data_IF_797435522125
#
_entry.id   IF_797435522125
#
_cell.length_a   1.000
_cell.length_b   1.000
_cell.length_c   1.000
_cell.angle_alpha   90.00
_cell.angle_beta   90.00
_cell.angle_gamma   90.00
#
_symmetry.space_group_name_H-M   'P 1'
#
loop_
_entity.id
_entity.type
_entity.pdbx_description
1 polymer ?
#
# COMPACT_ATOMS: atom_id res chain seq x y z
N UNK A 1 -10.82 2.57 7.98
CA UNK A 1 -10.92 2.48 6.40
C UNK A 1 -12.08 1.78 5.75
N UNK A 2 -12.15 2.40 4.64
CA UNK A 2 -13.48 1.73 4.34
C UNK A 2 -13.33 -0.05 3.81
N UNK A 3 -14.42 -0.80 4.03
CA UNK A 3 -14.26 -2.05 4.16
C UNK A 3 -15.18 -2.18 2.83
N UNK A 4 -14.96 -3.09 2.22
CA UNK A 4 -15.79 -3.77 0.84
C UNK A 4 -14.49 -3.92 -0.39
N UNK A 5 -16.07 -4.04 -1.25
CA UNK A 5 -15.41 -4.22 -2.48
C UNK A 5 -15.19 -2.44 -3.16
N UNK A 6 -13.96 -2.57 -4.05
CA UNK A 6 -13.60 -1.09 -4.40
C UNK A 6 -14.49 -0.48 -5.40
N UNK A 7 -15.50 0.77 -5.02
CA UNK A 7 -15.96 1.29 -6.37
C UNK A 7 -15.22 2.10 -6.85
N UNK A 8 -15.30 2.02 -8.14
CA UNK A 8 -14.03 2.11 -9.44
C UNK A 8 -14.51 3.24 -9.66
N UNK A 9 -15.94 4.03 -9.51
CA UNK A 9 -15.93 5.65 -9.69
C UNK A 9 -15.43 6.47 -8.58
N UNK A 10 -15.68 5.94 -7.29
CA UNK A 10 -15.59 6.81 -5.99
C UNK A 10 -14.01 6.59 -6.17
N UNK A 11 -13.29 5.66 -6.46
CA UNK A 11 -11.89 5.95 -5.65
C UNK A 11 -11.18 6.59 -6.73
N UNK A 12 -11.14 6.48 -8.25
CA UNK A 12 -10.83 7.18 -9.44
C UNK A 12 -11.02 8.81 -8.70
N UNK A 13 -12.18 9.11 -8.36
CA UNK A 13 -12.10 10.48 -7.85
C UNK A 13 -11.45 10.77 -6.44
N UNK A 14 -10.93 9.97 -5.63
CA UNK A 14 -10.26 10.11 -4.34
C UNK A 14 -8.87 10.39 -4.93
N UNK A 15 -8.27 9.83 -6.04
CA UNK A 15 -7.20 9.68 -6.88
C UNK A 15 -6.98 11.34 -7.05
N UNK A 16 -8.43 12.21 -7.84
CA UNK A 16 -8.15 13.65 -8.14
C UNK A 16 -8.10 14.32 -7.39
N UNK A 17 -8.19 13.72 -5.69
CA UNK A 17 -8.74 15.07 -4.52
C UNK A 17 -9.90 15.08 -4.30
N UNK A 18 -10.86 14.14 -4.83
CA UNK A 18 -12.42 14.19 -4.38
C UNK A 18 -13.53 13.31 -3.44
N UNK A 19 -13.48 13.75 -2.55
CA UNK A 19 -13.96 12.71 -1.56
C UNK A 19 -15.34 12.62 -1.44
N UNK A 20 -16.37 11.43 -0.59
CA UNK A 20 -17.47 10.84 -1.13
C UNK A 20 -18.46 12.02 -0.34
N UNK A 21 -17.77 12.59 0.62
CA UNK A 21 -18.80 13.46 1.34
C UNK A 21 -18.46 14.67 0.63
N UNK A 22 -17.96 15.02 -0.06
CA UNK A 22 -18.03 16.48 -0.98
C UNK A 22 -16.83 17.50 -0.56
N UNK A 23 -16.43 17.16 0.30
CA UNK A 23 -14.80 17.23 0.38
C UNK A 23 -13.64 17.49 -0.66
N UNK A 24 -13.25 18.87 -0.81
CA UNK A 24 -12.30 18.65 -2.50
C UNK A 24 -10.48 19.49 -1.93
N UNK A 25 -9.52 18.00 -2.62
CA UNK A 25 -8.63 18.77 -2.30
C UNK A 25 -7.75 18.64 -3.64
N UNK A 26 -8.47 18.81 -4.76
CA UNK A 26 -8.15 18.78 -6.08
C UNK A 26 -7.61 20.56 -5.99
N UNK A 27 -6.16 20.39 -6.79
CA UNK A 27 -5.62 22.00 -7.37
C UNK A 27 -5.52 22.16 -8.76
N UNK A 28 -6.42 23.01 -9.05
CA UNK A 28 -6.57 23.27 -10.91
C UNK A 28 -5.85 24.31 -11.10
N UNK A 29 -4.59 23.75 -12.11
CA UNK A 29 -3.96 24.97 -12.57
C UNK A 29 -3.45 25.02 -13.96
N UNK A 30 -3.61 26.19 -14.65
CA UNK A 30 -3.31 25.97 -15.79
C UNK A 30 -4.16 24.68 -16.73
N UNK A 31 -5.45 24.54 -16.20
CA UNK A 31 -6.47 23.80 -17.05
C UNK A 31 -6.46 22.44 -16.34
N UNK A 32 -5.09 21.62 -15.59
CA UNK A 32 -4.55 20.74 -15.10
C UNK A 32 -5.17 20.62 -13.71
N UNK A 33 -5.49 18.82 -12.90
CA UNK A 33 -5.92 18.70 -11.51
C UNK A 33 -4.05 18.92 -11.15
N UNK A 34 -3.54 19.53 -9.84
CA UNK A 34 -2.17 19.44 -9.60
C UNK A 34 -2.32 18.56 -8.23
N UNK A 35 -3.45 18.02 -8.05
CA UNK A 35 -3.46 17.04 -6.71
C UNK A 35 -2.73 15.45 -7.08
N UNK A 36 -1.70 15.34 -6.61
CA UNK A 36 -0.86 14.01 -6.51
C UNK A 36 -2.06 12.84 -6.48
N UNK A 37 -2.27 11.95 -7.47
CA UNK A 37 -3.04 10.79 -6.88
C UNK A 37 -3.28 9.78 -5.73
N UNK A 38 -1.70 9.56 -6.13
CA UNK A 38 -1.32 8.31 -4.70
C UNK A 38 -0.31 7.54 -5.16
N UNK A 39 0.35 6.76 -4.29
CA UNK A 39 1.50 5.85 -4.20
C UNK A 39 1.07 4.31 -4.80
N UNK A 40 1.83 3.87 -5.76
CA UNK A 40 1.43 2.31 -6.10
C UNK A 40 2.89 1.35 -5.09
N UNK A 41 2.49 0.41 -4.35
CA UNK A 41 3.27 -0.29 -4.17
C UNK A 41 2.91 -2.26 -4.31
N UNK A 42 3.77 -2.81 -5.03
CA UNK A 42 3.78 -4.00 -4.76
C UNK A 42 4.29 -4.83 -4.30
N UNK A 43 3.26 -6.23 -3.98
CA UNK A 43 4.11 -6.95 -2.76
C UNK A 43 3.83 -8.44 -4.28
N UNK A 44 5.10 -9.52 -4.31
CA UNK A 44 5.02 -10.73 -4.90
C UNK A 44 5.42 -11.42 -4.08
N UNK A 45 4.89 -12.54 -4.25
CA UNK A 45 4.82 -14.24 -3.42
C UNK A 45 6.35 -15.04 -4.31
N UNK A 46 7.20 -15.30 -3.92
CA UNK A 46 8.42 -16.12 -4.81
C UNK A 46 7.55 -17.19 -5.63
N UNK A 47 8.33 -17.49 -6.74
CA UNK A 47 8.16 -18.36 -7.75
C UNK A 47 7.17 -19.21 -7.30
N UNK A 48 7.93 -19.91 -6.12
CA UNK A 48 7.88 -21.60 -5.60
C UNK A 48 6.06 -21.38 -5.20
N UNK A 49 6.02 -20.44 -3.94
CA UNK A 49 4.92 -20.38 -3.43
C UNK A 49 4.09 -20.06 -4.70
N UNK A 50 4.16 -18.74 -5.59
CA UNK A 50 2.93 -18.72 -6.70
C UNK A 50 2.48 -20.30 -7.64
N UNK A 51 3.53 -20.55 -7.52
CA UNK A 51 3.61 -22.19 -8.69
C UNK A 51 2.73 -23.36 -8.08
N UNK A 52 2.99 -23.33 -6.30
CA UNK A 52 2.15 -24.22 -5.58
C UNK A 52 0.98 -23.57 -4.92
N UNK A 53 0.38 -22.22 -5.32
CA UNK A 53 -0.87 -22.01 -5.11
C UNK A 53 -1.69 -22.08 -5.73
N UNK A 54 -0.75 -21.42 -7.97
CA UNK A 54 -1.81 -21.58 -9.15
C UNK A 54 -1.87 -22.96 -9.89
N UNK A 55 -0.51 -23.81 -9.74
CA UNK A 55 -0.29 -25.37 -10.18
C UNK A 55 -0.75 -26.33 -9.40
N UNK A 56 -0.19 -26.10 -8.48
CA UNK A 56 -0.63 -27.24 -7.06
C UNK A 56 -1.84 -27.43 -6.53
N UNK A 57 -3.02 -26.06 -6.86
CA UNK A 57 -3.88 -26.07 -6.21
C UNK A 57 -4.29 -25.86 -4.63
N UNK A 58 -2.66 -25.03 -3.97
CA UNK A 58 -3.11 -25.32 -2.70
C UNK A 58 -3.85 -23.45 -2.29
N UNK A 59 -5.20 -23.50 -2.10
CA UNK A 59 -5.63 -21.84 -1.72
C UNK A 59 -5.19 -21.36 -0.43
N UNK A 60 -4.66 -22.36 0.40
CA UNK A 60 -4.08 -21.90 1.56
C UNK A 60 -3.03 -20.96 1.83
N UNK A 61 -2.37 -21.12 0.52
CA UNK A 61 -1.08 -20.58 -0.01
C UNK A 61 -1.39 -18.67 -0.27
N UNK A 62 -2.99 -18.67 -1.20
CA UNK A 62 -3.47 -17.34 -1.55
C UNK A 62 -3.80 -16.25 -0.15
N UNK A 63 -4.18 -17.33 0.71
CA UNK A 63 -5.09 -16.07 1.83
C UNK A 63 -3.78 -16.25 2.56
N UNK A 64 -2.78 -16.84 2.88
CA UNK A 64 -1.31 -16.98 3.00
C UNK A 64 -1.11 -15.55 2.45
N UNK A 65 -0.66 -15.50 1.56
CA UNK A 65 -0.20 -14.31 0.64
C UNK A 65 -0.99 -13.08 0.69
N UNK A 66 -2.67 -13.32 1.20
CA UNK A 66 -3.18 -11.71 1.22
C UNK A 66 -3.35 -11.11 2.82
N UNK A 67 -2.78 -12.16 3.93
CA UNK A 67 -2.80 -11.76 5.40
C UNK A 67 -1.81 -11.46 5.70
N UNK A 68 -0.77 -11.91 4.45
CA UNK A 68 0.83 -10.97 4.55
C UNK A 68 0.94 -9.35 4.26
N UNK A 69 0.45 -9.80 3.07
CA UNK A 69 0.07 -8.17 2.27
C UNK A 69 -0.91 -7.32 3.23
N UNK A 70 -2.31 -7.69 4.15
CA UNK A 70 -2.61 -6.94 5.00
C UNK A 70 -1.74 -6.62 6.43
N UNK A 71 -0.60 -7.17 6.69
CA UNK A 71 0.14 -7.15 7.64
C UNK A 71 0.94 -5.81 7.07
N UNK A 72 1.67 -6.41 6.34
CA UNK A 72 2.61 -4.71 5.02
C UNK A 72 2.10 -3.71 5.57
N UNK A 73 0.88 -3.47 4.80
CA UNK A 73 0.05 -2.56 4.25
C UNK A 73 -0.50 -1.45 5.70
N UNK A 74 -0.80 -2.65 7.29
CA UNK A 74 -0.76 -1.72 8.27
C UNK A 74 0.32 -1.16 8.83
N UNK A 75 1.40 -1.61 8.68
CA UNK A 75 2.80 -1.05 8.64
C UNK A 75 2.70 0.64 7.93
N UNK A 76 2.76 0.38 6.71
CA UNK A 76 2.52 1.30 5.48
C UNK A 76 1.60 2.43 6.25
N UNK A 77 0.53 2.20 7.24
CA UNK A 77 -0.72 2.74 7.61
C UNK A 77 -0.14 3.77 8.57
N UNK A 78 0.24 2.91 9.70
CA UNK A 78 0.97 3.17 10.73
C UNK A 78 1.74 4.97 10.38
N UNK A 79 2.14 4.99 9.25
CA UNK A 79 2.87 6.25 9.19
C UNK A 79 2.34 7.38 8.55
N UNK A 80 1.25 7.06 7.81
CA UNK A 80 0.25 8.39 7.67
C UNK A 80 0.91 9.24 8.20
N UNK A 81 0.92 10.52 7.47
CA UNK A 81 0.68 11.56 8.09
C UNK A 81 0.36 13.17 7.42
N UNK A 82 -0.14 14.25 7.98
CA UNK A 82 -0.24 15.33 7.57
C UNK A 82 0.30 16.57 7.84
N UNK A 83 0.14 17.59 6.92
CA UNK A 83 0.64 19.19 7.68
C UNK A 83 -0.65 19.53 8.19
N UNK A 84 -0.05 20.50 9.60
CA UNK A 84 -1.18 21.12 10.07
C UNK A 84 -0.35 22.38 10.42
N UNK A 85 -1.03 23.84 9.64
CA UNK A 85 -0.49 24.86 10.47
C UNK A 85 -1.09 25.00 12.18
N UNK A 86 -0.08 25.79 12.48
CA UNK A 86 -0.60 25.94 13.89
C UNK A 86 0.11 27.17 14.76
N UNK A 87 0.23 28.59 14.63
CA UNK A 87 0.14 29.54 15.05
C UNK A 87 1.62 30.15 13.90
N UNK A 88 0.67 29.82 12.55
CA UNK A 88 1.62 30.66 11.54
C UNK A 88 2.80 29.41 11.17
N UNK A 89 3.02 28.48 11.94
CA UNK A 89 3.98 27.19 11.96
C UNK A 89 3.48 26.03 10.71
N UNK A 90 4.34 25.37 10.34
CA UNK A 90 4.21 23.82 9.62
C UNK A 90 4.19 22.84 10.79
N UNK A 91 3.48 21.86 11.00
CA UNK A 91 4.22 20.93 11.62
C UNK A 91 3.24 19.70 11.32
N UNK A 92 4.16 18.45 11.11
CA UNK A 92 3.99 17.35 10.21
C UNK A 92 3.20 16.52 11.42
N UNK A 93 2.09 16.13 11.41
CA UNK A 93 0.97 14.95 12.50
C UNK A 93 0.82 13.51 12.09
N UNK A 94 1.14 12.87 12.99
CA UNK A 94 0.89 11.20 12.68
C UNK A 94 -0.81 11.36 12.25
N UNK A 95 -1.45 10.77 11.80
CA UNK A 95 -2.69 10.57 11.17
C UNK A 95 -3.32 8.96 11.13
N UNK A 96 -2.24 8.03 10.82
CA UNK A 96 -2.32 6.65 11.02
C UNK A 96 -3.59 6.05 9.94
N UNK A 97 -4.02 6.61 9.79
CA UNK A 97 -4.97 6.40 8.15
C UNK A 97 -4.52 6.33 6.99
N UNK A 98 -5.08 5.45 6.10
CA UNK A 98 -5.08 5.26 4.71
C UNK A 98 -6.12 5.08 4.03
N UNK A 99 -6.37 5.50 2.85
CA UNK A 99 -7.57 5.22 2.01
C UNK A 99 -6.71 4.01 1.00
N UNK A 100 -6.94 2.84 0.64
CA UNK A 100 -6.16 2.25 0.05
C UNK A 100 -7.12 1.28 -0.89
N UNK A 101 -6.56 1.01 -1.80
CA UNK A 101 -7.38 -0.32 -2.83
C UNK A 101 -6.15 -1.51 -3.14
N UNK A 102 -6.86 -2.68 -2.92
CA UNK A 102 -5.91 -3.49 -3.47
C UNK A 102 -6.14 -4.49 -4.41
N UNK A 103 -5.34 -4.61 -5.51
CA UNK A 103 -5.99 -5.68 -6.79
C UNK A 103 -5.20 -6.89 -6.73
N UNK A 104 -5.88 -7.85 -6.99
CA UNK A 104 -4.81 -9.29 -6.79
C UNK A 104 -4.73 -9.63 -8.34
N UNK A 105 -3.91 -10.30 -8.64
CA UNK A 105 -3.20 -10.61 -10.03
C UNK A 105 -2.36 -12.04 -10.01
N UNK A 106 -2.89 -13.34 -10.12
CA UNK A 106 -2.20 -14.61 -10.14
C UNK A 106 -1.03 -14.83 -11.53
N UNK A 107 -0.93 -13.94 -12.55
CA UNK A 107 -0.48 -14.22 -13.71
C UNK A 107 0.30 -12.77 -13.98
N UNK A 108 1.54 -13.17 -14.50
CA UNK A 108 2.72 -11.76 -14.57
C UNK A 108 2.14 -11.55 -16.56
N UNK A 109 2.49 -10.74 -17.18
CA UNK A 109 2.16 -10.29 -18.31
C UNK A 109 2.68 -11.43 -19.19
N UNK A 110 3.32 -12.05 -19.33
CA UNK A 110 3.70 -13.41 -19.71
C UNK A 110 3.16 -14.76 -19.73
N UNK A 111 2.00 -14.49 -18.66
CA UNK A 111 1.12 -15.11 -18.38
C UNK A 111 2.06 -17.00 -17.38
N UNK A 112 2.85 -16.39 -16.68
CA UNK A 112 3.61 -17.17 -15.88
C UNK A 112 3.09 -17.14 -14.96
N UNK A 113 2.32 -17.96 -13.59
CA UNK A 113 1.70 -18.35 -12.25
C UNK A 113 2.90 -17.13 -11.30
N UNK A 114 2.03 -15.93 -10.97
CA UNK A 114 2.46 -14.96 -10.20
C UNK A 114 1.60 -14.23 -9.05
N UNK A 115 1.65 -14.64 -7.65
CA UNK A 115 1.05 -14.19 -7.05
C UNK A 115 1.46 -12.82 -6.40
N UNK A 116 0.53 -11.66 -7.05
CA UNK A 116 0.94 -10.76 -6.41
C UNK A 116 0.04 -9.50 -5.80
N UNK A 117 -0.45 -8.43 -5.26
CA UNK A 117 -1.13 -7.61 -5.02
C UNK A 117 -0.20 -6.19 -5.18
N UNK A 118 -1.62 -5.61 -6.29
CA UNK A 118 -0.95 -4.09 -6.20
C UNK A 118 -1.57 -3.56 -5.27
N UNK A 119 -1.28 -2.28 -4.42
CA UNK A 119 -1.49 -1.82 -3.36
C UNK A 119 -1.63 -0.31 -3.55
N UNK A 120 -2.91 0.45 -4.41
CA UNK A 120 -2.89 1.76 -4.65
C UNK A 120 -3.45 2.59 -3.58
N UNK A 121 -2.39 3.54 -3.09
CA UNK A 121 -2.63 4.22 -1.72
C UNK A 121 -3.36 5.91 -2.32
N UNK A 122 -4.35 6.27 -1.57
CA UNK A 122 -4.50 7.70 -2.62
C UNK A 122 -4.25 8.42 -1.55
N UNK A 123 -3.99 9.49 -1.91
CA UNK A 123 -3.04 10.73 -1.79
C UNK A 123 -3.80 11.50 -0.49
N UNK A 124 -4.94 10.95 0.37
CA UNK A 124 -5.77 11.81 1.24
C UNK A 124 -5.13 10.55 2.87
N UNK A 125 -6.33 11.49 4.04
CA UNK A 125 -5.85 10.75 4.93
C UNK A 125 -6.83 11.80 6.01
N UNK A 126 -7.47 11.16 7.01
CA UNK A 126 -8.16 12.31 8.27
C UNK A 126 -7.47 12.04 9.29
N UNK A 127 -7.51 13.72 9.83
CA UNK A 127 -7.09 14.34 11.13
C UNK A 127 -8.45 15.23 11.66
N UNK A 128 -8.45 14.73 12.43
CA UNK A 128 -9.65 15.66 13.46
C UNK A 128 -11.36 15.31 12.87
N UNK A 129 -11.41 14.45 11.99
CA UNK A 129 -12.71 14.09 10.98
C UNK A 129 -12.89 15.19 9.68
N UNK A 130 -11.68 16.12 9.74
CA UNK A 130 -11.51 16.51 8.47
C UNK A 130 -10.47 15.43 7.41
N UNK A 131 -10.66 15.97 6.47
CA UNK A 131 -9.74 15.02 4.57
C UNK A 131 -8.59 15.78 4.71
N UNK A 132 -7.38 15.64 4.33
CA UNK A 132 -6.28 16.22 4.08
C UNK A 132 -5.46 15.66 3.61
N UNK A 133 -4.60 16.14 1.96
CA UNK A 133 -3.30 15.39 1.84
C UNK A 133 -2.53 14.87 3.01
N UNK A 134 -2.37 13.66 2.72
CA UNK A 134 -0.75 13.06 2.77
C UNK A 134 0.25 14.08 2.83
N UNK A 135 1.49 14.07 3.92
CA UNK A 135 2.78 15.00 4.34
C UNK A 135 3.36 14.50 2.97
N UNK A 136 4.03 15.35 2.39
CA UNK A 136 5.23 15.68 1.56
C UNK A 136 6.83 15.98 2.17
N UNK A 137 7.80 16.29 2.34
CA UNK A 137 8.56 17.22 2.80
C UNK A 137 9.80 17.28 1.88
N UNK A 138 10.32 18.10 1.04
CA UNK A 138 11.71 17.54 0.14
C UNK A 138 12.73 17.98 0.95
N UNK A 139 12.41 18.67 1.71
CA UNK A 139 13.56 19.61 2.67
C UNK A 139 14.30 18.71 4.12
N UNK A 140 12.97 18.33 4.83
CA UNK A 140 13.45 17.76 5.95
C UNK A 140 13.52 15.96 5.76
N UNK A 141 12.73 15.51 5.06
CA UNK A 141 12.80 14.20 4.05
C UNK A 141 11.87 13.28 5.14
N UNK A 142 11.21 14.16 5.88
CA UNK A 142 10.20 13.73 7.21
C UNK A 142 8.87 13.34 7.08
N UNK A 143 7.95 13.71 5.60
CA UNK A 143 6.96 14.19 4.86
C UNK A 143 6.50 12.04 4.99
N UNK A 144 5.32 11.26 4.72
CA UNK A 144 4.46 10.27 4.52
C UNK A 144 5.84 10.07 3.02
N UNK A 145 5.45 10.50 2.25
CA UNK A 145 6.02 10.35 0.77
C UNK A 145 7.78 9.81 0.53
N UNK A 146 8.15 10.64 1.13
CA UNK A 146 9.13 10.45 1.89
C UNK A 146 9.47 9.18 2.58
N UNK A 147 9.26 8.83 3.78
CA UNK A 147 9.35 7.95 4.51
C UNK A 147 9.12 6.48 3.58
N UNK A 148 7.64 6.48 3.03
CA UNK A 148 7.20 5.33 1.77
C UNK A 148 8.16 5.20 1.26
N UNK A 149 8.83 5.81 0.40
CA UNK A 149 9.93 5.72 -0.72
C UNK A 149 10.73 5.58 -0.39
N UNK A 150 11.45 5.92 0.97
CA UNK A 150 12.68 5.34 1.74
C UNK A 150 12.75 3.92 2.38
N UNK A 151 11.48 3.73 2.82
CA UNK A 151 11.50 2.51 3.54
C UNK A 151 10.66 1.46 2.49
N UNK A 152 10.26 1.40 1.05
CA UNK A 152 9.96 0.35 -0.02
C UNK A 152 10.45 -0.89 0.17
N UNK A 153 11.80 -1.01 0.25
CA UNK A 153 12.48 -2.14 0.71
C UNK A 153 12.07 -2.49 2.09
N UNK A 154 11.93 -2.31 3.10
CA UNK A 154 11.16 -2.94 4.21
C UNK A 154 10.55 -3.19 4.47
N UNK A 155 8.94 -2.69 3.71
CA UNK A 155 7.99 -2.87 3.76
C UNK A 155 8.03 -4.41 2.99
N UNK A 156 8.04 -4.91 1.72
CA UNK A 156 8.78 -5.94 1.09
C UNK A 156 9.17 -6.71 1.84
N UNK A 157 10.16 -6.62 2.92
CA UNK A 157 10.71 -7.28 3.60
C UNK A 157 9.98 -7.85 5.21
N UNK A 158 8.38 -6.71 5.37
CA UNK A 158 8.14 -7.49 6.51
C UNK A 158 6.84 -8.42 5.44
N UNK A 159 6.42 -7.82 4.30
CA UNK A 159 5.51 -8.97 3.67
C UNK A 159 6.18 -10.53 3.95
N UNK A 160 7.51 -10.39 3.25
CA UNK A 160 8.12 -11.73 2.48
C UNK A 160 8.33 -12.33 4.20
N UNK A 161 8.56 -11.83 5.46
CA UNK A 161 9.19 -12.50 6.37
C UNK A 161 8.21 -13.17 7.42
N UNK A 162 6.29 -12.67 7.12
CA UNK A 162 5.11 -12.74 7.35
C UNK A 162 4.98 -13.84 6.26
N UNK A 163 5.17 -13.77 5.25
CA UNK A 163 4.31 -14.69 4.69
C UNK A 163 5.11 -16.08 4.40
N UNK A 164 6.37 -15.93 4.74
CA UNK A 164 7.31 -17.27 4.97
C UNK A 164 6.69 -18.02 6.39
N UNK A 165 6.48 -17.39 7.63
CA UNK A 165 5.86 -17.78 8.76
C UNK A 165 4.78 -18.81 8.35
N UNK A 166 3.64 -17.75 7.43
CA UNK A 166 2.20 -18.16 7.00
C UNK A 166 2.46 -19.59 6.43
N UNK A 167 4.04 -19.30 5.32
CA UNK A 167 3.70 -20.56 4.59
C UNK A 167 4.51 -22.15 5.56
N UNK A 168 5.26 -21.67 6.25
CA UNK A 168 5.55 -22.82 7.24
C UNK A 168 4.69 -23.18 8.18
N UNK A 169 3.93 -22.50 8.41
CA UNK A 169 2.90 -22.53 9.49
C UNK A 169 2.17 -23.85 9.21
N UNK A 170 1.70 -23.80 7.40
CA UNK A 170 0.61 -24.77 6.56
C UNK A 170 1.43 -25.95 6.62
N UNK A 171 2.89 -26.16 6.98
CA UNK A 171 3.66 -27.28 6.80
C UNK A 171 4.48 -27.77 5.91
N UNK A 172 4.67 -26.32 5.36
CA UNK A 172 6.35 -26.28 3.81
C UNK A 172 7.32 -25.67 4.69
N UNK A 173 8.45 -26.30 4.07
CA UNK A 173 9.64 -26.25 4.35
C UNK A 173 10.03 -24.66 3.68
N UNK A 174 10.85 -24.17 3.68
CA UNK A 174 11.72 -23.08 3.49
C UNK A 174 12.72 -22.88 3.61
N UNK A 175 13.89 -22.29 2.53
CA UNK A 175 14.91 -22.20 2.41
C UNK A 175 15.37 -20.73 2.27
N UNK A 176 16.32 -20.04 2.81
CA UNK A 176 16.81 -18.52 2.22
C UNK A 176 17.59 -18.87 1.28
N UNK A 177 17.48 -18.10 0.34
CA UNK A 177 18.42 -18.07 -1.16
C UNK A 177 18.54 -16.74 -1.34
N UNK A 178 19.65 -16.45 -1.70
CA UNK A 178 19.93 -14.97 -2.30
C UNK A 178 20.18 -13.65 -1.16
N UNK A 179 20.83 -12.78 -1.52
CA UNK A 179 21.38 -11.50 -1.08
C UNK A 179 20.71 -10.80 0.21
N UNK A 180 19.27 -11.34 -0.36
CA UNK A 180 17.64 -10.41 0.36
C UNK A 180 16.95 -11.26 1.23
N UNK A 181 17.32 -12.33 1.55
CA UNK A 181 16.55 -12.82 2.40
C UNK A 181 15.12 -14.02 1.33
N UNK A 182 15.69 -13.52 0.48
CA UNK A 182 14.87 -14.20 -0.85
C UNK A 182 14.56 -15.98 -0.41
N UNK A 183 13.91 -16.48 -0.99
CA UNK A 183 13.12 -18.11 -1.07
C UNK A 183 12.36 -18.61 -1.58
#
# INVERSE_FOLDING_TARGET
>A
GLQGSVDKDVFTRLLEGRLPDGADLSRMQDGSNKHRPGYDLTFSAPKSVSMMAMLGGDKRLIDAHNQAVDFAVRQVEALASTRVMTDGQSETVLTGNLVMALFNHDTSRDQDPQLHTHVVVANVTQHNGEWKTLSSDKVGKTGFSENVLANRIAFGKIYQSELRQRVEALGYETEVVGKHGMW
#
